data_IF_762786553706
#
_entry.id   IF_762786553706
#
_cell.length_a   1.000
_cell.length_b   1.000
_cell.length_c   1.000
_cell.angle_alpha   90.00
_cell.angle_beta   90.00
_cell.angle_gamma   90.00
#
_symmetry.space_group_name_H-M   'P 1'
#
loop_
_entity.id
_entity.type
_entity.pdbx_description
1 polymer ?
#
# COMPACT_ATOMS: atom_id res chain seq x y z
N UNK A 1 3.17 -19.40 -24.37
CA UNK A 1 4.80 -19.90 -23.75
C UNK A 1 5.65 -18.23 -23.71
N UNK A 2 5.35 -17.45 -22.68
CA UNK A 2 5.82 -16.15 -22.51
C UNK A 2 7.11 -15.77 -22.66
N UNK A 3 7.47 -15.02 -23.21
CA UNK A 3 9.10 -15.17 -23.34
C UNK A 3 9.90 -14.27 -22.10
N UNK A 4 11.60 -14.32 -22.38
CA UNK A 4 11.90 -13.18 -20.87
C UNK A 4 11.55 -12.16 -21.15
N UNK A 5 11.45 -11.36 -22.51
CA UNK A 5 11.02 -10.27 -22.36
C UNK A 5 9.85 -9.75 -22.13
N UNK A 6 8.48 -10.32 -22.39
CA UNK A 6 7.30 -10.13 -21.64
C UNK A 6 7.41 -10.38 -20.45
N UNK A 7 7.79 -11.28 -19.65
CA UNK A 7 8.27 -11.98 -18.06
C UNK A 7 8.99 -10.32 -17.59
N UNK A 8 10.18 -9.83 -17.81
CA UNK A 8 10.91 -9.14 -17.18
C UNK A 8 9.75 -7.33 -17.50
N UNK A 9 9.16 -7.20 -18.87
CA UNK A 9 8.10 -5.96 -18.70
C UNK A 9 7.04 -6.47 -17.73
N UNK A 10 6.16 -7.23 -17.59
CA UNK A 10 5.31 -7.80 -16.26
C UNK A 10 5.62 -7.54 -14.90
N UNK A 11 7.29 -7.85 -14.79
CA UNK A 11 7.85 -7.22 -13.46
C UNK A 11 7.84 -6.34 -13.36
N UNK A 12 8.32 -5.22 -14.04
CA UNK A 12 8.75 -3.40 -14.20
C UNK A 12 7.16 -3.27 -13.54
N UNK A 13 6.23 -3.71 -14.64
CA UNK A 13 5.31 -3.16 -14.43
C UNK A 13 4.56 -3.42 -12.83
N UNK A 14 4.71 -4.72 -12.56
CA UNK A 14 4.04 -5.02 -10.79
C UNK A 14 4.88 -4.28 -9.96
N UNK A 15 6.48 -4.01 -10.31
CA UNK A 15 7.25 -3.21 -9.48
C UNK A 15 6.99 -1.92 -9.31
N UNK A 16 6.49 -1.19 -10.42
CA UNK A 16 5.73 0.23 -10.74
C UNK A 16 4.56 0.18 -9.70
N UNK A 17 3.66 -0.56 -9.58
CA UNK A 17 2.24 -0.85 -9.15
C UNK A 17 2.53 -0.74 -7.38
N UNK A 18 3.99 -1.70 -7.27
CA UNK A 18 3.71 -1.88 -5.74
C UNK A 18 4.58 -0.64 -5.28
N UNK A 19 5.55 0.10 -5.97
CA UNK A 19 5.74 1.75 -5.05
C UNK A 19 4.69 2.64 -5.02
N UNK A 20 3.64 2.66 -6.19
CA UNK A 20 2.58 3.45 -6.40
C UNK A 20 1.94 3.45 -4.59
N UNK A 21 1.56 1.88 -4.66
CA UNK A 21 0.54 1.75 -3.28
C UNK A 21 1.71 1.78 -2.11
N UNK A 22 2.61 1.76 -2.18
CA UNK A 22 3.72 2.16 -0.99
C UNK A 22 3.54 3.80 -0.40
N UNK A 23 3.30 4.60 -1.77
CA UNK A 23 3.29 5.80 -1.65
C UNK A 23 1.75 6.42 -0.95
N UNK A 24 0.98 5.30 -1.68
CA UNK A 24 -0.56 5.90 -0.79
C UNK A 24 -0.66 5.60 0.71
N UNK A 25 0.07 4.17 1.05
CA UNK A 25 -0.39 4.01 2.22
C UNK A 25 1.22 5.05 2.95
N UNK A 26 1.95 5.70 2.88
CA UNK A 26 2.43 6.42 3.31
C UNK A 26 1.40 7.87 3.74
N UNK A 27 0.81 8.13 2.51
CA UNK A 27 -0.02 9.75 2.51
C UNK A 27 -1.51 9.15 3.67
N UNK A 28 -1.85 7.67 3.55
CA UNK A 28 -2.71 7.61 4.48
C UNK A 28 -2.37 7.18 6.04
N UNK A 29 -0.70 6.86 6.05
CA UNK A 29 -0.20 7.25 7.79
C UNK A 29 -0.03 8.59 8.38
N UNK A 30 0.27 9.59 7.03
CA UNK A 30 0.98 10.93 7.31
C UNK A 30 -0.82 11.61 7.86
N UNK A 31 -1.58 11.11 6.62
CA UNK A 31 -2.98 12.14 7.21
C UNK A 31 -3.49 11.58 8.62
N UNK A 32 -3.40 10.15 8.77
CA UNK A 32 -3.75 9.67 10.20
C UNK A 32 -3.01 10.38 11.23
N UNK A 33 -1.57 10.38 11.35
CA UNK A 33 -0.98 11.43 11.96
C UNK A 33 -1.37 12.51 12.61
N UNK A 34 -1.95 13.27 11.18
CA UNK A 34 -2.41 14.65 11.35
C UNK A 34 -3.68 14.49 12.00
N UNK A 35 -4.53 13.51 11.84
CA UNK A 35 -5.84 13.78 12.56
C UNK A 35 -5.66 13.33 13.97
N UNK A 36 -4.47 12.59 14.87
CA UNK A 36 -4.71 12.30 16.23
C UNK A 36 -3.99 13.32 16.52
N UNK A 37 -3.47 14.04 15.68
CA UNK A 37 -2.83 15.86 16.49
C UNK A 37 -4.43 16.75 16.72
N UNK A 38 -4.78 16.55 15.66
CA UNK A 38 -6.36 17.29 15.62
C UNK A 38 -6.89 16.82 16.82
N UNK A 39 -7.12 15.76 17.13
CA UNK A 39 -8.14 15.12 17.91
C UNK A 39 -7.41 15.49 19.10
N UNK A 40 -6.34 15.46 19.33
CA UNK A 40 -5.54 15.79 20.82
C UNK A 40 -5.66 17.39 20.97
N UNK A 41 -5.39 18.29 19.95
CA UNK A 41 -5.71 19.56 20.04
C UNK A 41 -7.21 19.99 20.17
N UNK A 42 -8.31 19.81 20.04
CA UNK A 42 -9.68 19.41 20.34
C UNK A 42 -9.89 19.73 21.53
N UNK A 43 -9.17 17.96 22.06
CA UNK A 43 -9.26 17.78 23.64
C UNK A 43 -8.66 18.54 24.72
N UNK A 44 -7.85 19.29 24.25
CA UNK A 44 -7.45 20.46 24.82
C UNK A 44 -8.11 21.75 24.84
N UNK A 45 -8.68 22.07 23.70
CA UNK A 45 -9.60 23.43 23.76
C UNK A 45 -11.13 23.57 23.66
N UNK A 46 -11.89 22.40 23.37
CA UNK A 46 -12.89 22.46 23.50
C UNK A 46 -13.55 22.95 25.07
N UNK A 47 -14.86 23.59 25.15
CA UNK A 47 -15.19 24.61 25.97
C UNK A 47 -16.78 23.89 26.43
N UNK A 48 -16.99 22.72 25.09
CA UNK A 48 -18.75 22.16 26.02
C UNK A 48 -18.12 20.53 25.28
N UNK A 49 -18.92 19.75 26.16
CA UNK A 49 -19.24 18.52 25.72
C UNK A 49 -19.66 18.38 24.65
N UNK A 50 -20.58 19.22 24.03
CA UNK A 50 -21.39 18.99 22.83
C UNK A 50 -20.82 19.14 21.81
N UNK A 51 -19.85 20.25 21.48
CA UNK A 51 -18.53 20.48 20.31
C UNK A 51 -17.68 19.06 20.53
N UNK A 52 -16.85 18.87 21.49
CA UNK A 52 -16.37 17.45 21.87
C UNK A 52 -17.30 16.63 20.95
N UNK A 53 -18.20 16.51 21.09
CA UNK A 53 -19.28 15.12 20.81
C UNK A 53 -20.02 15.23 19.06
N UNK A 54 -19.30 16.39 18.62
CA UNK A 54 -19.27 16.74 17.06
C UNK A 54 -17.92 16.92 16.53
N UNK A 55 -16.99 16.68 16.86
CA UNK A 55 -15.44 16.12 16.57
C UNK A 55 -15.25 14.99 16.44
N UNK A 56 -15.37 14.28 17.68
CA UNK A 56 -15.31 12.92 17.82
C UNK A 56 -15.85 12.31 16.50
N UNK A 57 -17.26 12.73 16.50
CA UNK A 57 -18.30 11.34 15.26
C UNK A 57 -17.41 11.94 13.75
N UNK A 58 -17.04 13.07 13.73
CA UNK A 58 -16.23 13.72 12.23
C UNK A 58 -14.49 12.74 12.54
N UNK A 59 -14.49 13.12 13.22
CA UNK A 59 -12.78 11.96 13.06
C UNK A 59 -13.37 10.28 13.18
N UNK A 60 -14.52 9.88 14.28
CA UNK A 60 -14.30 8.65 13.52
C UNK A 60 -14.69 7.99 12.29
N UNK A 61 -15.36 9.13 11.49
CA UNK A 61 -16.10 8.52 10.06
C UNK A 61 -14.34 8.95 9.20
N UNK A 62 -13.65 9.92 9.47
CA UNK A 62 -12.28 10.07 8.62
C UNK A 62 -11.45 8.60 9.24
N UNK A 63 -11.08 8.37 10.33
CA UNK A 63 -10.49 7.30 10.57
C UNK A 63 -10.92 5.91 10.26
N UNK A 64 -12.11 5.96 10.07
CA UNK A 64 -12.82 4.37 9.72
C UNK A 64 -12.60 4.75 7.78
N UNK A 65 -12.74 5.88 7.55
CA UNK A 65 -12.41 6.08 5.52
C UNK A 65 -11.36 5.51 5.62
N UNK A 66 -9.85 5.54 6.75
CA UNK A 66 -8.57 5.83 5.90
C UNK A 66 -8.36 5.11 6.69
N UNK A 67 -8.78 3.15 7.48
CA UNK A 67 -8.69 2.30 7.88
C UNK A 67 -9.17 1.30 6.72
N UNK A 68 -10.22 1.89 5.89
CA UNK A 68 -11.00 0.93 4.95
C UNK A 68 -9.82 0.78 3.53
N UNK A 69 -9.32 2.04 3.06
CA UNK A 69 -8.25 2.63 2.24
C UNK A 69 -6.97 2.00 2.56
N UNK A 70 -6.41 1.78 4.03
CA UNK A 70 -5.68 0.93 4.25
C UNK A 70 -5.76 -0.21 3.97
N UNK A 71 -6.65 -0.64 4.61
CA UNK A 71 -6.80 -2.52 4.06
C UNK A 71 -6.83 -3.01 2.51
N UNK A 72 -7.67 -2.02 1.83
CA UNK A 72 -7.74 -2.22 0.49
C UNK A 72 -6.23 -1.87 -0.49
N UNK A 73 -5.52 -1.21 -0.05
CA UNK A 73 -4.40 -0.70 -0.36
C UNK A 73 -3.27 -2.13 -0.04
N UNK A 74 -3.13 -2.70 1.38
CA UNK A 74 -2.45 -3.38 1.76
C UNK A 74 -2.64 -4.84 1.06
N UNK A 75 -4.05 -5.10 0.96
CA UNK A 75 -4.41 -6.45 0.58
C UNK A 75 -3.95 -6.26 -0.99
N UNK A 76 -4.17 -5.23 -1.98
CA UNK A 76 -3.27 -5.05 -3.41
C UNK A 76 -1.97 -5.26 -3.09
N UNK A 77 -1.18 -4.54 -2.37
CA UNK A 77 0.77 -4.95 -2.23
C UNK A 77 0.54 -6.26 -2.11
N UNK A 78 0.08 -6.81 -1.12
CA UNK A 78 0.41 -8.29 -0.77
C UNK A 78 0.23 -9.26 -1.98
N UNK A 79 -0.76 -9.20 -2.72
CA UNK A 79 -1.37 -9.60 -4.17
C UNK A 79 -0.02 -9.43 -5.01
N UNK A 80 0.36 -8.35 -5.44
CA UNK A 80 1.32 -7.61 -6.48
C UNK A 80 2.84 -8.33 -5.89
N UNK A 81 2.71 -8.11 -4.22
CA UNK A 81 4.04 -9.17 -4.02
C UNK A 81 3.99 -10.64 -4.42
N UNK A 82 3.61 -11.02 -4.47
CA UNK A 82 3.04 -12.29 -4.71
C UNK A 82 3.55 -12.49 -6.54
N UNK A 83 3.00 -12.16 -6.96
CA UNK A 83 2.82 -12.20 -8.45
C UNK A 83 4.62 -11.85 -8.66
N UNK A 84 4.88 -10.38 -7.97
CA UNK A 84 6.42 -10.36 -8.34
C UNK A 84 7.24 -11.20 -8.35
N UNK A 85 7.07 -11.70 -6.75
CA UNK A 85 8.19 -13.25 -6.66
C UNK A 85 7.40 -14.20 -7.56
N UNK A 86 6.80 -14.38 -7.97
CA UNK A 86 6.66 -15.94 -9.04
C UNK A 86 7.09 -15.33 -10.45
N UNK A 87 7.23 -13.90 -10.83
CA UNK A 87 7.70 -13.94 -11.79
C UNK A 87 9.50 -13.92 -11.96
N UNK A 88 9.79 -12.86 -10.80
CA UNK A 88 11.21 -13.29 -10.27
C UNK A 88 11.17 -14.97 -10.40
N UNK A 89 11.14 -15.42 -9.78
CA UNK A 89 11.38 -17.07 -9.59
C UNK A 89 11.53 -17.51 -11.51
N UNK A 90 10.35 -17.49 -11.92
CA UNK A 90 10.28 -17.99 -13.50
C UNK A 90 11.48 -17.15 -14.58
N UNK A 91 11.71 -16.02 -14.01
CA UNK A 91 12.93 -15.23 -15.01
C UNK A 91 14.14 -15.89 -14.53
N UNK A 92 14.46 -16.35 -12.91
CA UNK A 92 15.45 -17.19 -13.08
C UNK A 92 15.88 -18.59 -13.35
N UNK A 93 14.26 -19.28 -13.03
CA UNK A 93 14.24 -20.41 -14.33
C UNK A 93 15.09 -20.37 -15.04
N UNK A 94 14.34 -19.98 -16.40
CA UNK A 94 14.62 -19.82 -17.14
C UNK A 94 16.34 -19.05 -17.66
N UNK A 95 16.70 -18.07 -17.12
CA UNK A 95 18.13 -17.81 -17.35
C UNK A 95 18.97 -18.81 -17.03
N UNK A 96 18.94 -19.95 -15.64
CA UNK A 96 19.63 -20.63 -15.39
C UNK A 96 20.16 -21.42 -16.30
N UNK A 97 18.56 -22.12 -16.75
CA UNK A 97 18.48 -23.24 -17.86
C UNK A 97 19.37 -22.85 -19.32
N UNK A 98 19.16 -21.51 -19.67
CA UNK A 98 19.71 -21.04 -20.80
C UNK A 98 21.10 -21.26 -20.64
N UNK A 99 21.50 -20.79 -19.54
CA UNK A 99 23.05 -20.81 -19.19
C UNK A 99 23.66 -22.15 -19.30
N UNK A 100 22.60 -22.94 -18.43
CA UNK A 100 23.15 -24.35 -18.35
C UNK A 100 23.01 -25.36 -19.65
N UNK A 101 22.28 -24.91 -21.03
CA UNK A 101 22.30 -25.23 -22.15
C UNK A 101 23.90 -24.63 -22.93
N UNK A 102 24.14 -23.53 -22.09
CA UNK A 102 25.15 -23.04 -23.43
C UNK A 102 26.80 -23.54 -23.20
N UNK A 103 26.72 -23.93 -21.88
CA UNK A 103 27.80 -24.87 -20.64
C UNK A 103 28.01 -26.14 -20.76
#
# INVERSE_FOLDING_TARGET
>A
MKDLKDLTHELDFNLGELSHKKEVLSDIEEKLSLLKQKMEKVDGEANSLEELGVYHREYAIEVRILSELMYHTMRGLENNCEVAHQQHTKIFELVHFEHKKRS
#
